data_IF_731424988615
#
_entry.id   IF_731424988615
#
_cell.length_a   1.000
_cell.length_b   1.000
_cell.length_c   1.000
_cell.angle_alpha   90.00
_cell.angle_beta   90.00
_cell.angle_gamma   90.00
#
_symmetry.space_group_name_H-M   'P 1'
#
loop_
_entity.id
_entity.type
_entity.pdbx_description
1 polymer ?
#
# COMPACT_ATOMS: atom_id res chain seq x y z
N UNK A 1 29.21 -19.84 -57.93
CA UNK A 1 30.14 -19.08 -56.81
C UNK A 1 29.11 -18.86 -55.74
N UNK A 2 29.21 -19.40 -55.12
CA UNK A 2 28.74 -19.55 -53.59
C UNK A 2 28.10 -18.39 -52.81
N UNK A 3 27.60 -17.45 -52.64
CA UNK A 3 27.62 -16.44 -51.85
C UNK A 3 27.29 -16.52 -50.12
N UNK A 4 27.36 -16.78 -49.03
CA UNK A 4 27.02 -17.46 -47.83
C UNK A 4 26.06 -16.68 -47.47
N UNK A 5 24.75 -17.44 -47.15
CA UNK A 5 24.08 -17.06 -46.38
C UNK A 5 24.53 -16.77 -44.89
N UNK A 6 24.56 -16.08 -44.32
CA UNK A 6 25.14 -15.39 -42.98
C UNK A 6 23.53 -15.73 -42.22
N UNK A 7 24.21 -16.31 -41.15
CA UNK A 7 23.23 -17.29 -40.24
C UNK A 7 22.83 -16.12 -39.63
N UNK A 8 21.52 -15.66 -39.49
CA UNK A 8 21.15 -14.69 -38.01
C UNK A 8 21.06 -15.19 -36.98
N UNK A 9 21.84 -14.71 -36.20
CA UNK A 9 21.88 -15.57 -34.48
C UNK A 9 20.36 -15.73 -34.47
N UNK A 10 19.69 -16.60 -33.99
CA UNK A 10 18.33 -16.95 -34.05
C UNK A 10 18.19 -15.81 -32.51
N UNK A 11 17.28 -15.31 -32.11
CA UNK A 11 17.40 -14.59 -30.55
C UNK A 11 16.98 -16.09 -29.58
N UNK A 12 17.81 -15.63 -28.26
CA UNK A 12 17.68 -17.13 -27.34
C UNK A 12 16.29 -17.30 -27.19
N UNK A 13 16.26 -18.76 -27.23
CA UNK A 13 14.72 -18.88 -27.10
C UNK A 13 14.21 -18.79 -25.38
N UNK A 14 14.73 -18.34 -24.65
CA UNK A 14 14.88 -17.86 -23.34
C UNK A 14 13.81 -16.91 -23.07
N UNK A 15 13.64 -16.05 -23.87
CA UNK A 15 12.81 -14.91 -23.45
C UNK A 15 11.54 -14.62 -23.60
N UNK A 16 10.90 -16.03 -23.69
CA UNK A 16 9.32 -16.70 -23.85
C UNK A 16 9.24 -17.23 -22.40
N UNK A 17 9.35 -17.45 -21.47
CA UNK A 17 8.49 -18.25 -20.43
C UNK A 17 8.97 -18.00 -19.45
N UNK A 18 8.41 -17.19 -18.60
CA UNK A 18 7.47 -16.65 -17.33
C UNK A 18 7.31 -15.20 -17.34
N UNK A 19 6.11 -14.63 -17.83
CA UNK A 19 5.69 -13.04 -17.15
C UNK A 19 5.19 -13.94 -15.94
N UNK A 20 5.69 -13.39 -15.05
CA UNK A 20 5.61 -13.87 -13.41
C UNK A 20 3.86 -13.94 -13.08
N UNK A 21 3.42 -15.06 -12.21
CA UNK A 21 2.65 -14.58 -11.52
C UNK A 21 2.43 -14.02 -10.72
N UNK A 22 3.08 -12.94 -10.19
CA UNK A 22 3.31 -11.47 -9.16
C UNK A 22 1.93 -11.48 -9.16
N UNK A 23 0.89 -10.59 -10.12
CA UNK A 23 -0.44 -10.58 -9.62
C UNK A 23 -1.63 -11.36 -9.00
N UNK A 24 -1.13 -12.40 -9.34
CA UNK A 24 -2.14 -14.03 -9.77
C UNK A 24 -1.59 -14.19 -7.43
N UNK A 25 -0.78 -14.24 -7.47
CA UNK A 25 0.19 -14.44 -6.23
C UNK A 25 -0.54 -13.26 -4.97
N UNK A 26 -0.21 -12.23 -5.46
CA UNK A 26 -0.88 -10.66 -4.42
C UNK A 26 -2.60 -11.05 -4.27
N UNK A 27 -3.25 -11.09 -5.48
CA UNK A 27 -4.68 -11.26 -5.69
C UNK A 27 -5.14 -12.39 -4.77
N UNK A 28 -4.28 -13.61 -4.48
CA UNK A 28 -4.58 -15.11 -4.05
C UNK A 28 -4.24 -14.85 -2.65
N UNK A 29 -3.10 -13.98 -2.17
CA UNK A 29 -2.93 -13.90 -0.77
C UNK A 29 -4.17 -13.07 -0.27
N UNK A 30 -4.61 -11.78 -0.69
CA UNK A 30 -5.43 -11.15 -0.54
C UNK A 30 -7.13 -11.76 -0.18
N UNK A 31 -7.31 -12.39 -1.44
CA UNK A 31 -8.23 -13.58 -1.16
C UNK A 31 -8.03 -14.02 -0.04
N UNK A 32 -7.06 -15.13 0.14
CA UNK A 32 -6.99 -15.85 1.41
C UNK A 32 -7.09 -15.09 2.39
N UNK A 33 -6.58 -13.91 2.71
CA UNK A 33 -6.68 -13.42 3.55
C UNK A 33 -7.63 -12.78 4.24
N UNK A 34 -8.89 -11.97 3.47
CA UNK A 34 -10.20 -11.84 3.57
C UNK A 34 -11.00 -13.06 4.16
N UNK A 35 -10.89 -13.83 3.39
CA UNK A 35 -11.93 -15.11 3.27
C UNK A 35 -11.36 -15.76 4.71
N UNK A 36 -10.10 -16.11 5.36
CA UNK A 36 -9.84 -16.44 6.67
C UNK A 36 -10.62 -15.38 7.86
N UNK A 37 -9.87 -14.16 7.39
CA UNK A 37 -11.05 -13.14 9.37
C UNK A 37 -11.80 -13.34 8.60
N UNK A 38 -12.44 -13.40 7.58
CA UNK A 38 -14.43 -13.13 7.83
C UNK A 38 -14.82 -14.45 8.22
N UNK A 39 -14.66 -15.50 7.88
CA UNK A 39 -14.72 -16.78 8.87
C UNK A 39 -14.54 -17.11 10.05
N UNK A 40 -13.27 -15.89 10.43
CA UNK A 40 -12.81 -16.12 12.10
C UNK A 40 -13.90 -14.99 12.54
N UNK A 41 -14.36 -13.89 11.98
CA UNK A 41 -15.02 -12.47 12.71
C UNK A 41 -16.45 -13.27 12.65
N UNK A 42 -16.61 -14.62 11.66
CA UNK A 42 -18.34 -15.19 11.91
C UNK A 42 -17.89 -16.23 12.73
N UNK A 43 -17.10 -16.11 13.60
CA UNK A 43 -17.33 -17.80 14.56
C UNK A 43 -17.18 -18.84 14.08
N UNK A 44 -16.66 -19.30 12.77
CA UNK A 44 -16.77 -20.22 12.23
C UNK A 44 -15.59 -21.31 12.96
N UNK A 45 -14.28 -20.54 13.17
CA UNK A 45 -13.55 -21.15 13.53
C UNK A 45 -12.37 -19.43 14.37
N UNK A 46 -11.99 -20.10 15.67
CA UNK A 46 -11.51 -18.88 16.30
C UNK A 46 -9.80 -18.97 16.39
N UNK A 47 -8.59 -18.96 15.64
CA UNK A 47 -7.48 -19.25 16.31
C UNK A 47 -6.98 -18.55 17.70
N UNK A 48 -6.11 -18.83 18.51
CA UNK A 48 -5.68 -18.14 19.41
C UNK A 48 -4.90 -17.29 19.02
N UNK A 49 -4.87 -16.17 19.90
CA UNK A 49 -4.62 -14.88 19.42
C UNK A 49 -3.33 -14.27 19.17
N UNK A 50 -2.45 -15.38 19.86
CA UNK A 50 -1.07 -15.54 18.97
C UNK A 50 -1.00 -15.53 17.64
N UNK A 51 -1.65 -17.26 17.41
CA UNK A 51 -1.64 -17.61 16.43
C UNK A 51 -1.79 -16.49 15.36
N UNK A 52 -3.28 -15.86 15.42
CA UNK A 52 -3.90 -14.89 14.38
C UNK A 52 -2.65 -13.71 14.41
N UNK A 53 -2.23 -12.95 15.03
CA UNK A 53 -1.43 -12.43 14.63
C UNK A 53 0.14 -12.39 14.16
N UNK A 54 0.58 -13.89 14.70
CA UNK A 54 1.73 -14.76 13.95
C UNK A 54 1.21 -14.89 12.12
N UNK A 55 0.39 -15.22 11.77
CA UNK A 55 -0.52 -14.95 10.60
C UNK A 55 0.03 -13.88 10.04
N UNK A 56 -0.33 -12.57 10.67
CA UNK A 56 -0.68 -11.36 10.18
C UNK A 56 0.98 -11.05 9.54
N UNK A 57 1.99 -11.59 10.50
CA UNK A 57 3.21 -11.34 10.32
C UNK A 57 4.05 -12.16 9.46
N UNK A 58 3.63 -13.26 9.08
CA UNK A 58 3.85 -14.33 8.00
C UNK A 58 3.40 -13.55 6.71
N UNK A 59 1.97 -13.06 6.60
CA UNK A 59 1.49 -12.79 5.36
C UNK A 59 2.19 -11.23 4.79
N UNK A 60 2.42 -10.47 5.85
CA UNK A 60 3.62 -9.38 5.32
C UNK A 60 4.13 -9.81 5.02
N UNK A 61 5.04 -10.38 5.85
CA UNK A 61 6.68 -11.31 5.28
C UNK A 61 6.74 -11.46 4.00
N UNK A 62 5.47 -12.46 3.39
CA UNK A 62 5.63 -12.89 2.41
C UNK A 62 5.35 -12.15 1.25
N UNK A 63 3.97 -10.85 1.80
CA UNK A 63 4.33 -10.16 0.64
C UNK A 63 5.72 -9.32 0.38
N UNK A 64 6.20 -8.86 1.09
CA UNK A 64 7.89 -8.36 0.91
C UNK A 64 8.38 -9.13 0.53
N UNK A 65 8.94 -10.70 0.91
CA UNK A 65 9.49 -11.22 -0.28
C UNK A 65 8.80 -11.55 -1.73
N UNK A 66 7.84 -11.53 -2.14
CA UNK A 66 7.07 -11.52 -3.06
C UNK A 66 7.23 -10.29 -4.32
N UNK A 67 7.86 -8.73 -3.50
CA UNK A 67 8.16 -7.61 -4.09
C UNK A 67 9.92 -7.81 -3.78
N UNK A 68 10.24 -7.98 -3.05
CA UNK A 68 11.94 -8.18 -3.28
C UNK A 68 12.06 -9.02 -4.73
N UNK A 69 11.55 -10.50 -4.33
CA UNK A 69 11.71 -11.13 -5.76
C UNK A 69 11.38 -10.93 -7.08
N UNK A 70 10.29 -10.00 -7.23
CA UNK A 70 10.13 -9.35 -8.52
C UNK A 70 10.51 -8.11 -8.94
N UNK A 71 11.01 -7.50 -8.04
CA UNK A 71 12.53 -6.22 -7.85
C UNK A 71 12.96 -6.73 -9.32
N UNK A 72 13.95 -8.17 -9.48
CA UNK A 72 14.38 -8.22 -10.75
C UNK A 72 14.15 -7.90 -11.63
N UNK A 73 12.45 -7.71 -12.45
CA UNK A 73 12.07 -8.04 -13.44
C UNK A 73 11.78 -6.12 -13.66
N UNK A 74 11.99 -5.66 -13.18
CA UNK A 74 11.90 -4.03 -13.19
C UNK A 74 13.07 -3.45 -13.38
N UNK A 75 12.37 -2.72 -14.50
CA UNK A 75 13.18 -1.08 -15.22
C UNK A 75 14.38 -1.00 -13.87
N UNK A 76 15.39 -0.31 -14.16
CA UNK A 76 16.23 -0.06 -12.95
C UNK A 76 16.11 1.37 -11.99
N UNK A 77 15.07 2.11 -12.72
CA UNK A 77 14.71 3.38 -12.36
C UNK A 77 13.46 2.83 -11.10
N UNK A 78 12.65 1.81 -11.86
CA UNK A 78 11.48 1.49 -10.93
C UNK A 78 11.67 0.81 -10.06
N UNK A 79 12.80 -0.07 -10.38
CA UNK A 79 13.13 -0.71 -8.79
C UNK A 79 13.95 -0.33 -8.08
N UNK A 80 14.40 1.06 -8.17
CA UNK A 80 14.92 2.14 -7.19
C UNK A 80 13.78 2.47 -6.25
N UNK A 81 12.78 2.80 -6.61
CA UNK A 81 11.46 3.29 -5.84
C UNK A 81 10.98 1.99 -5.78
N UNK A 82 10.72 0.72 -5.99
CA UNK A 82 10.22 -0.44 -5.21
C UNK A 82 10.77 -0.81 -4.18
N UNK A 83 12.10 -0.46 -4.16
CA UNK A 83 13.09 -1.00 -2.95
C UNK A 83 12.80 0.20 -1.62
N UNK A 84 12.25 1.48 -1.83
CA UNK A 84 11.97 2.53 -1.02
C UNK A 84 10.61 1.89 -0.55
N UNK A 85 9.80 0.89 -1.51
CA UNK A 85 9.00 0.80 -1.10
C UNK A 85 8.64 -0.19 -0.13
N UNK A 86 9.68 -1.13 -0.25
CA UNK A 86 9.41 -1.85 0.50
C UNK A 86 9.99 -2.13 1.81
N UNK A 87 11.32 -1.39 1.97
CA UNK A 87 11.48 -0.43 2.93
C UNK A 87 10.67 0.37 4.12
N UNK A 88 9.48 0.97 3.18
CA UNK A 88 8.55 1.66 4.47
C UNK A 88 7.25 0.15 4.71
N UNK A 89 7.24 -0.72 3.77
CA UNK A 89 6.49 -2.08 3.76
C UNK A 89 7.08 -2.31 4.93
N UNK A 90 8.10 -2.77 5.39
CA UNK A 90 8.86 -3.34 6.44
C UNK A 90 8.66 -2.75 7.60
N UNK A 91 9.23 -1.17 7.78
CA UNK A 91 8.82 -0.89 8.47
C UNK A 91 7.29 -0.89 9.20
N UNK A 92 6.13 -0.70 7.93
CA UNK A 92 4.80 -0.86 8.84
C UNK A 92 4.79 -2.29 9.23
N UNK A 93 5.21 -3.29 8.81
CA UNK A 93 5.09 -4.73 9.61
C UNK A 93 5.63 -5.05 10.82
N UNK A 94 7.01 -4.16 11.06
CA UNK A 94 7.38 -3.96 11.80
C UNK A 94 6.63 -3.28 13.54
N UNK A 95 5.42 -2.17 12.61
CA UNK A 95 4.81 -1.48 13.59
C UNK A 95 3.36 -2.75 13.73
N UNK A 96 3.23 -3.55 12.97
CA UNK A 96 2.26 -4.28 12.85
C UNK A 96 2.74 -5.10 13.90
N UNK A 97 3.65 -5.61 14.00
CA UNK A 97 4.33 -6.76 15.50
C UNK A 97 4.64 -5.98 16.56
N UNK A 98 4.85 -4.86 16.71
CA UNK A 98 4.51 -3.62 17.94
C UNK A 98 3.00 -3.43 18.49
N UNK A 99 2.47 -3.14 17.12
CA UNK A 99 1.06 -3.30 17.99
C UNK A 99 -0.22 -4.73 18.26
N UNK A 100 1.04 -5.59 17.76
CA UNK A 100 0.30 -6.55 18.07
C UNK A 100 0.28 -7.69 19.89
N UNK A 101 -0.42 -8.80 19.64
CA UNK A 101 -0.57 -9.49 21.17
C UNK A 101 0.99 -9.76 21.42
N UNK A 102 1.60 -10.00 20.47
CA UNK A 102 3.30 -10.87 20.58
C UNK A 102 4.17 -9.33 21.20
N UNK A 103 3.95 -8.60 21.15
CA UNK A 103 4.73 -7.58 21.35
C UNK A 103 5.06 -7.71 23.04
N UNK A 104 4.14 -7.75 23.82
CA UNK A 104 4.09 -7.88 25.10
C UNK A 104 4.14 -6.52 25.48
N UNK A 105 3.86 -5.37 25.08
CA UNK A 105 4.24 -4.16 25.24
C UNK A 105 3.06 -3.91 26.03
N UNK A 106 2.97 -2.51 26.97
CA UNK A 106 2.00 -2.30 27.61
C UNK A 106 1.88 -1.11 28.06
N UNK A 107 0.90 -0.03 28.06
CA UNK A 107 -0.77 0.01 27.61
C UNK A 107 -0.37 -0.19 26.38
N UNK A 108 -1.89 -0.58 25.61
CA UNK A 108 -2.19 0.00 24.17
C UNK A 108 -1.63 1.10 23.50
N UNK A 109 -1.76 2.24 24.62
CA UNK A 109 -1.59 3.57 24.33
C UNK A 109 -0.07 3.63 24.07
N UNK A 110 0.80 3.25 25.12
CA UNK A 110 2.02 2.89 24.24
C UNK A 110 2.41 2.30 23.18
N UNK A 111 1.76 1.08 22.75
CA UNK A 111 2.05 0.23 21.38
C UNK A 111 1.68 1.01 20.25
N UNK A 112 0.54 1.99 20.22
CA UNK A 112 -0.01 2.73 19.43
C UNK A 112 0.99 3.85 19.19
N UNK A 113 1.58 4.51 20.16
CA UNK A 113 2.92 5.61 20.41
C UNK A 113 4.27 4.86 19.15
N UNK A 114 4.39 3.44 19.36
CA UNK A 114 5.49 3.08 18.74
C UNK A 114 5.12 3.09 17.12
N UNK A 115 3.90 2.23 17.12
CA UNK A 115 3.18 1.95 16.37
C UNK A 115 3.20 3.48 15.04
N UNK A 116 2.74 4.36 15.64
CA UNK A 116 2.70 5.49 14.56
C UNK A 116 4.20 6.00 14.34
N UNK A 117 5.16 6.07 14.92
CA UNK A 117 6.28 6.09 14.80
C UNK A 117 6.69 5.35 13.12
N UNK A 118 6.48 4.03 13.58
CA UNK A 118 6.63 3.02 12.58
C UNK A 118 6.22 3.44 10.95
N UNK A 119 4.76 3.71 11.32
CA UNK A 119 3.84 3.87 10.03
C UNK A 119 4.21 5.08 9.75
N UNK A 120 4.43 6.10 10.27
CA UNK A 120 5.13 7.36 9.75
C UNK A 120 6.07 7.25 9.22
N UNK A 121 7.20 6.97 9.27
CA UNK A 121 8.08 6.30 8.66
C UNK A 121 8.05 5.81 7.56
N UNK A 122 7.56 4.24 7.74
CA UNK A 122 6.74 3.67 6.37
C UNK A 122 5.98 4.30 5.30
N UNK A 123 4.48 4.90 5.74
CA UNK A 123 3.60 5.80 4.81
C UNK A 123 4.76 6.92 4.66
N UNK A 124 5.46 7.70 4.92
CA UNK A 124 6.06 8.82 4.45
C UNK A 124 7.01 8.76 3.18
N UNK A 125 7.90 7.13 3.70
CA UNK A 125 7.89 6.77 2.11
C UNK A 125 7.32 6.85 0.67
N UNK A 126 5.98 5.99 1.29
CA UNK A 126 4.51 5.67 0.06
C UNK A 126 4.33 6.98 -0.47
N UNK A 127 3.94 7.66 0.31
CA UNK A 127 3.90 9.41 -0.24
C UNK A 127 4.81 9.71 -1.25
N UNK A 128 6.06 9.93 -0.57
CA UNK A 128 7.41 9.63 -1.60
C UNK A 128 7.37 9.48 -2.88
N UNK A 129 7.41 7.90 -2.60
CA UNK A 129 7.34 6.94 -4.58
C UNK A 129 6.19 7.38 -5.03
N UNK A 130 4.95 8.17 -4.62
CA UNK A 130 3.84 8.26 -5.56
C UNK A 130 3.86 10.06 -5.78
N UNK A 131 4.46 10.49 -5.12
CA UNK A 131 4.85 12.00 -5.69
C UNK A 131 5.59 12.05 -6.68
N UNK A 132 6.86 11.11 -6.66
CA UNK A 132 7.78 10.98 -7.92
C UNK A 132 7.22 10.30 -9.27
N UNK A 133 6.10 9.71 -9.00
CA UNK A 133 5.77 8.45 -10.25
C UNK A 133 4.57 9.84 -10.68
N UNK A 134 3.25 10.06 -10.04
CA UNK A 134 2.51 10.74 -10.10
C UNK A 134 2.86 12.21 -10.42
N UNK A 135 3.59 13.23 -9.94
CA UNK A 135 4.02 14.59 -10.66
C UNK A 135 4.20 14.68 -12.26
N UNK A 136 5.13 13.70 -11.97
CA UNK A 136 5.72 14.28 -13.58
C UNK A 136 4.94 14.14 -14.97
N UNK A 137 4.50 12.80 -14.56
CA UNK A 137 3.42 12.46 -15.86
C UNK A 137 1.77 13.40 -15.74
N UNK A 138 1.44 13.74 -14.31
CA UNK A 138 0.62 15.04 -14.29
C UNK A 138 0.93 16.50 -14.97
N UNK A 139 2.21 16.54 -14.44
CA UNK A 139 3.12 18.28 -15.42
C UNK A 139 2.85 18.29 -16.70
N UNK A 140 2.99 17.15 -17.54
CA UNK A 140 3.17 16.73 -19.03
C UNK A 140 2.33 17.01 -19.62
N UNK A 141 0.69 16.80 -18.96
CA UNK A 141 -0.58 17.12 -19.55
C UNK A 141 -0.98 17.91 -19.49
N UNK A 142 -0.48 18.96 -18.31
CA UNK A 142 -1.15 20.19 -18.25
C UNK A 142 -3.04 20.66 -18.49
N UNK A 143 -3.14 19.52 -17.62
CA UNK A 143 -4.76 19.55 -17.96
C UNK A 143 -5.94 20.20 -16.62
N UNK A 144 -6.96 19.56 -16.61
CA UNK A 144 -7.54 20.04 -15.44
C UNK A 144 -7.09 19.05 -14.41
N UNK A 145 -7.05 18.04 -14.02
CA UNK A 145 -6.18 17.06 -13.96
C UNK A 145 -5.09 17.81 -13.01
N UNK A 146 -3.94 18.62 -13.64
CA UNK A 146 -2.50 19.36 -13.05
C UNK A 146 -3.33 20.90 -12.27
N UNK A 147 -4.63 21.02 -12.99
CA UNK A 147 -5.30 22.31 -12.35
C UNK A 147 -5.17 22.14 -10.80
N UNK A 148 -6.35 21.46 -10.96
CA UNK A 148 -7.50 21.18 -9.57
C UNK A 148 -6.14 19.88 -9.05
N UNK A 149 -5.03 19.66 -9.14
CA UNK A 149 -4.38 18.90 -8.26
C UNK A 149 -4.38 19.08 -6.95
N UNK A 150 -4.28 20.83 -6.55
CA UNK A 150 -3.97 21.16 -5.24
C UNK A 150 -5.29 21.52 -4.90
N UNK A 151 -6.76 21.45 -4.87
CA UNK A 151 -7.76 21.72 -4.67
C UNK A 151 -8.30 20.08 -4.37
N UNK A 152 -7.67 18.79 -4.45
CA UNK A 152 -7.90 17.61 -3.73
C UNK A 152 -7.15 17.94 -2.40
N UNK A 153 -5.63 18.08 -2.52
CA UNK A 153 -5.14 18.26 -1.62
C UNK A 153 -5.74 18.96 -0.26
N UNK A 154 -6.27 20.03 -1.00
CA UNK A 154 -7.29 20.81 -0.17
C UNK A 154 -8.80 20.33 0.59
N UNK A 155 -9.32 19.69 -0.30
CA UNK A 155 -10.85 19.00 -0.02
C UNK A 155 -10.32 17.81 0.86
N UNK A 156 -9.35 17.22 0.57
CA UNK A 156 -9.05 15.66 1.38
C UNK A 156 -8.11 16.28 2.66
N UNK A 157 -7.65 17.05 2.83
CA UNK A 157 -6.91 17.82 3.93
C UNK A 157 -8.42 18.54 5.01
N UNK A 158 -9.55 18.69 4.55
CA UNK A 158 -10.52 19.51 5.06
C UNK A 158 -10.83 18.28 5.84
N UNK A 159 -11.59 16.81 4.56
CA UNK A 159 -12.12 15.72 5.41
C UNK A 159 -11.66 15.28 6.12
N UNK A 160 -9.91 14.92 6.40
CA UNK A 160 -9.18 14.21 6.87
C UNK A 160 -9.13 15.04 8.73
N UNK A 161 -9.09 16.39 8.05
CA UNK A 161 -9.43 16.76 9.70
C UNK A 161 -10.58 16.80 10.18
N UNK A 162 -11.65 16.75 9.51
CA UNK A 162 -13.36 16.65 9.84
C UNK A 162 -13.35 15.26 10.54
N UNK A 163 -12.84 14.24 9.78
CA UNK A 163 -12.90 12.83 9.96
C UNK A 163 -11.90 12.74 11.17
N UNK A 164 -10.77 13.26 11.53
CA UNK A 164 -10.12 13.10 12.65
C UNK A 164 -11.01 13.79 14.41
N UNK A 165 -11.48 15.08 13.86
CA UNK A 165 -12.07 15.58 15.01
C UNK A 165 -13.51 14.70 15.38
N UNK A 166 -14.10 14.00 14.18
CA UNK A 166 -15.55 13.17 14.55
C UNK A 166 -14.74 12.04 15.20
N UNK A 167 -14.15 11.45 14.63
CA UNK A 167 -13.72 9.91 15.37
C UNK A 167 -12.64 9.51 16.00
N UNK A 168 -11.37 10.45 15.94
CA UNK A 168 -10.25 10.50 16.43
C UNK A 168 -9.69 10.75 18.14
N UNK A 169 -10.13 12.15 17.26
CA UNK A 169 -9.86 13.05 18.66
C UNK A 169 -10.07 12.63 20.03
N UNK A 170 -11.57 12.02 20.50
CA UNK A 170 -12.06 11.89 21.52
C UNK A 170 -11.16 10.51 22.14
N UNK A 171 -10.93 9.74 21.42
CA UNK A 171 -10.40 8.29 21.70
C UNK A 171 -9.14 8.61 22.25
N UNK A 172 -8.62 9.72 21.77
CA UNK A 172 -6.52 9.99 21.92
C UNK A 172 -6.25 11.03 23.17
N UNK A 173 -7.79 11.95 23.39
CA UNK A 173 -7.49 12.67 24.34
C UNK A 173 -6.99 12.46 25.63
N UNK A 174 -6.41 13.36 25.50
CA UNK A 174 -5.67 13.48 27.38
C UNK A 174 -3.91 12.38 26.94
N UNK A 175 -4.09 11.54 25.81
CA UNK A 175 -2.81 10.64 25.21
C UNK A 175 -2.00 12.29 24.79
N UNK A 176 -1.04 12.77 25.18
CA UNK A 176 -0.51 14.07 24.22
C UNK A 176 0.24 13.73 23.12
N UNK A 177 0.82 12.51 22.85
CA UNK A 177 2.02 12.37 22.04
C UNK A 177 0.72 11.33 21.14
N UNK A 178 -0.58 10.77 21.40
CA UNK A 178 -1.24 9.89 20.42
C UNK A 178 -1.74 11.46 19.80
N UNK A 179 -2.47 12.30 20.57
CA UNK A 179 -3.13 13.33 19.95
C UNK A 179 -2.66 14.09 19.19
N UNK A 180 -1.26 14.66 19.06
CA UNK A 180 -0.93 15.80 18.08
C UNK A 180 -0.16 14.60 17.07
N UNK A 181 0.47 13.78 17.34
CA UNK A 181 0.84 12.53 16.64
C UNK A 181 0.04 12.26 15.68
N UNK A 182 -1.29 11.58 15.61
CA UNK A 182 -2.07 11.07 14.95
C UNK A 182 -3.12 12.39 14.15
N UNK A 183 -3.10 13.30 14.70
CA UNK A 183 -3.53 14.56 13.99
C UNK A 183 -2.58 14.93 13.10
N UNK A 184 -1.28 15.36 13.18
CA UNK A 184 -0.48 15.93 12.24
C UNK A 184 -0.17 14.39 11.00
N UNK A 185 -0.07 13.27 11.84
CA UNK A 185 -0.07 12.10 10.54
C UNK A 185 -1.16 11.94 9.76
N UNK A 186 -2.60 12.45 10.22
CA UNK A 186 -3.62 12.50 9.46
C UNK A 186 -4.10 13.50 8.48
N UNK A 187 -3.50 14.53 8.86
CA UNK A 187 -3.17 15.68 8.32
C UNK A 187 -2.30 15.97 7.23
N UNK A 188 -1.20 15.03 7.53
CA UNK A 188 0.18 15.60 7.01
C UNK A 188 -0.03 14.15 6.16
N UNK A 189 0.44 13.09 6.61
CA UNK A 189 0.51 11.85 5.71
C UNK A 189 -0.25 11.37 5.09
N UNK A 190 -1.31 11.29 5.67
CA UNK A 190 -2.76 10.25 5.09
C UNK A 190 -3.75 11.23 3.88
N UNK A 191 -3.43 12.98 4.14
CA UNK A 191 -3.77 13.80 3.08
C UNK A 191 -3.09 14.05 1.61
N UNK A 192 -1.73 13.49 1.81
CA UNK A 192 -0.76 13.06 0.85
C UNK A 192 -1.06 11.91 0.35
N UNK A 193 -1.07 10.99 0.88
CA UNK A 193 -1.24 9.53 0.41
C UNK A 193 -2.52 9.72 -0.36
N UNK A 194 -3.36 10.36 0.04
CA UNK A 194 -4.71 10.26 -0.91
C UNK A 194 -4.91 11.00 -1.98
N UNK A 195 -4.29 11.98 -1.48
CA UNK A 195 -3.99 12.82 -2.92
C UNK A 195 -3.49 12.49 -3.93
N UNK A 196 -1.93 11.81 -3.47
CA UNK A 196 -1.21 11.36 -4.46
C UNK A 196 -1.92 10.06 -4.92
N UNK A 197 -2.11 9.16 -4.77
CA UNK A 197 -3.24 8.21 -4.87
C UNK A 197 -4.04 8.59 -6.36
N UNK A 198 -4.20 9.42 -6.05
CA UNK A 198 -6.24 9.96 -6.93
C UNK A 198 -5.16 10.77 -7.66
N UNK A 199 -4.05 11.50 -7.46
CA UNK A 199 -3.17 12.41 -8.41
C UNK A 199 -2.83 10.80 -9.74
N UNK A 200 -2.15 9.94 -9.06
CA UNK A 200 -1.55 8.58 -9.76
C UNK A 200 -2.67 8.41 -10.86
N UNK A 201 -3.34 7.99 -10.21
CA UNK A 201 -4.97 7.55 -10.89
C UNK A 201 -5.29 8.55 -12.09
N UNK A 202 -5.36 9.83 -11.95
CA UNK A 202 -5.18 10.79 -12.70
C UNK A 202 -4.62 10.99 -14.02
N UNK A 203 -3.43 10.67 -13.42
CA UNK A 203 -1.45 10.82 -14.17
C UNK A 203 -1.66 9.64 -14.80
N UNK A 204 -2.83 8.65 -14.74
CA UNK A 204 -3.01 7.17 -15.69
C UNK A 204 -3.99 7.08 -16.71
N UNK A 205 -4.28 8.10 -16.69
CA UNK A 205 -6.06 8.43 -17.25
C UNK A 205 -7.11 7.56 -16.49
N UNK A 206 -6.84 7.55 -15.33
CA UNK A 206 -8.55 6.68 -14.60
C UNK A 206 -8.20 5.10 -15.03
N UNK A 207 -7.28 4.58 -15.68
CA UNK A 207 -7.19 3.55 -16.05
C UNK A 207 -6.82 1.86 -15.10
N UNK A 208 -7.83 1.12 -15.67
CA UNK A 208 -7.85 -0.26 -14.49
C UNK A 208 -6.47 -0.98 -13.89
N UNK A 209 -5.28 -0.26 -15.01
CA UNK A 209 -3.87 -1.31 -14.04
C UNK A 209 -3.39 -0.02 -12.70
N UNK A 210 -4.42 1.11 -13.01
CA UNK A 210 -3.74 1.90 -11.48
C UNK A 210 -4.72 2.27 -10.52
N UNK A 211 -6.49 1.37 -11.22
CA UNK A 211 -7.04 1.35 -9.74
C UNK A 211 -6.52 0.72 -8.42
N UNK A 212 -6.10 -0.30 -8.31
CA UNK A 212 -5.16 -0.66 -7.29
C UNK A 212 -4.29 0.17 -6.17
N UNK A 213 -4.01 0.97 -6.93
CA UNK A 213 -3.14 1.82 -6.02
C UNK A 213 -3.93 2.87 -5.79
N UNK A 214 -5.03 3.28 -6.04
CA UNK A 214 -5.57 4.69 -5.65
C UNK A 214 -6.74 3.77 -4.49
N UNK A 215 -7.63 2.41 -4.51
CA UNK A 215 -7.91 1.44 -3.62
C UNK A 215 -7.17 1.78 -2.02
N UNK A 216 -5.42 1.11 -2.85
CA UNK A 216 -4.44 1.13 -1.89
C UNK A 216 -4.29 2.14 -0.45
N UNK A 217 -4.45 3.39 -1.44
CA UNK A 217 -4.04 4.62 -0.80
C UNK A 217 -5.10 5.03 0.02
N UNK A 218 -6.32 4.35 -0.29
CA UNK A 218 -7.46 4.82 0.71
C UNK A 218 -7.28 4.09 1.83
N UNK A 219 -7.24 2.74 1.45
CA UNK A 219 -7.73 1.59 2.69
C UNK A 219 -6.67 1.87 3.62
N UNK A 220 -5.06 2.03 3.51
CA UNK A 220 -4.23 2.54 4.64
C UNK A 220 -4.47 3.73 5.72
N UNK A 221 -4.93 4.74 4.81
CA UNK A 221 -5.64 5.75 5.97
C UNK A 221 -6.52 5.20 7.07
N UNK A 222 -7.79 4.76 6.32
CA UNK A 222 -9.12 3.98 6.57
C UNK A 222 -9.05 3.23 7.71
N UNK A 223 -8.22 2.35 7.61
CA UNK A 223 -7.54 1.40 8.24
C UNK A 223 -7.27 1.72 9.81
N UNK A 224 -5.90 2.85 9.62
CA UNK A 224 -5.43 3.79 10.72
C UNK A 224 -6.77 4.73 11.41
N UNK A 225 -7.17 5.08 10.88
CA UNK A 225 -8.50 5.94 11.34
C UNK A 225 -9.26 4.91 12.29
N UNK A 226 -9.64 3.48 12.09
CA UNK A 226 -10.33 2.56 12.50
C UNK A 226 -8.99 2.30 13.21
N UNK A 227 -7.96 2.54 13.76
CA UNK A 227 -7.16 1.60 14.68
C UNK A 227 -7.19 2.70 15.82
N UNK A 228 -7.20 3.91 15.38
CA UNK A 228 -7.28 4.79 16.56
C UNK A 228 -8.05 5.16 16.95
N UNK A 229 -9.27 5.19 16.34
CA UNK A 229 -11.21 5.12 16.75
C UNK A 229 -11.76 4.24 17.56
N UNK A 230 -11.24 2.76 17.44
CA UNK A 230 -11.60 1.60 18.13
C UNK A 230 -10.82 1.42 19.09
N UNK A 231 -9.28 1.44 18.94
CA UNK A 231 -8.95 0.75 19.95
C UNK A 231 -8.43 1.62 21.33
N UNK A 232 -8.87 2.95 21.11
CA UNK A 232 -8.40 4.43 22.39
C UNK A 232 -9.93 4.48 22.92
N UNK A 233 -11.10 4.06 22.43
CA UNK A 233 -12.32 4.42 22.71
C UNK A 233 -12.46 4.56 24.66
N UNK A 234 -13.23 5.75 25.13
CA UNK A 234 -12.90 5.90 26.48
C UNK A 234 -13.72 5.07 26.90
N UNK A 235 -12.25 4.63 28.11
CA UNK A 235 -12.28 3.42 29.09
C UNK A 235 -11.99 1.82 28.18
N UNK A 236 -11.32 1.82 27.16
CA UNK A 236 -10.88 0.79 26.46
C UNK A 236 -9.38 0.48 26.43
N UNK A 237 -8.33 1.46 27.47
CA UNK A 237 -6.72 1.09 27.06
C UNK A 237 -6.73 -0.35 27.73
N UNK A 238 -6.94 -0.83 27.43
CA UNK A 238 -6.72 -2.57 27.34
C UNK A 238 -5.23 -2.95 26.73
N UNK A 239 -5.20 -3.99 27.77
CA UNK A 239 -3.88 -4.37 27.04
C UNK A 239 -3.42 -4.71 25.58
N UNK A 240 -4.31 -5.86 25.41
CA UNK A 240 -4.86 -6.17 23.54
C UNK A 240 -6.05 -5.58 23.30
N UNK A 241 -5.77 -5.45 21.81
CA UNK A 241 -7.74 -5.00 21.33
C UNK A 241 -8.25 -6.72 21.73
N UNK A 242 -10.02 -5.90 21.49
CA UNK A 242 -10.45 -7.35 20.93
C UNK A 242 -10.65 -7.75 19.62
N UNK A 243 -9.87 -8.90 19.45
CA UNK A 243 -9.99 -9.90 18.23
C UNK A 243 -11.21 -9.15 16.88
N UNK A 244 -12.38 -9.26 17.05
CA UNK A 244 -12.79 -9.09 16.03
C UNK A 244 -12.81 -7.45 15.49
N UNK A 245 -12.36 -6.21 16.73
CA UNK A 245 -11.77 -4.97 16.00
C UNK A 245 -10.12 -5.29 15.47
N UNK A 246 -9.76 -5.83 15.77
CA UNK A 246 -8.29 -6.16 15.25
C UNK A 246 -8.43 -6.52 13.97
N UNK A 247 -9.51 -7.50 13.69
CA UNK A 247 -9.80 -8.28 12.35
C UNK A 247 -10.48 -7.82 11.22
N UNK A 248 -11.43 -6.88 11.65
CA UNK A 248 -12.09 -5.85 10.69
C UNK A 248 -10.60 -4.59 10.52
N UNK A 249 -9.91 -4.21 11.18
CA UNK A 249 -9.04 -3.46 10.85
C UNK A 249 -8.00 -4.07 10.57
N UNK A 250 -7.32 -4.63 10.00
CA UNK A 250 -6.64 -6.01 9.47
C UNK A 250 -6.81 -6.27 7.96
N UNK A 251 -8.38 -6.59 7.66
CA UNK A 251 -8.83 -6.86 6.60
C UNK A 251 -8.30 -5.26 5.67
N UNK A 252 -8.78 -4.04 6.25
CA UNK A 252 -8.20 -2.77 5.66
C UNK A 252 -7.00 -2.59 5.20
N UNK A 253 -6.61 -2.62 6.15
CA UNK A 253 -4.67 -2.67 6.07
C UNK A 253 -3.79 -3.65 5.39
N UNK A 254 -4.21 -4.71 5.47
CA UNK A 254 -3.35 -6.03 4.99
C UNK A 254 -3.87 -5.70 3.18
N UNK A 255 -5.75 -5.37 2.93
CA UNK A 255 -6.09 -5.04 1.41
C UNK A 255 -5.41 -4.03 0.74
N UNK A 256 -5.25 -2.80 1.86
CA UNK A 256 -4.58 -1.76 1.19
C UNK A 256 -3.19 -1.77 0.56
N UNK A 257 -2.04 -2.57 1.69
CA UNK A 257 -0.77 -3.21 1.50
C UNK A 257 -0.57 -4.13 0.07
N UNK A 258 -1.31 -4.70 -0.32
CA UNK A 258 -1.52 -5.92 -0.89
C UNK A 258 -1.58 -5.18 -2.24
N UNK A 259 -2.69 -4.35 -2.62
CA UNK A 259 -3.50 -3.20 -3.40
C UNK A 259 -2.20 -2.40 -3.96
N UNK A 260 -1.31 -1.71 -3.18
CA UNK A 260 -0.38 -0.97 -2.89
C UNK A 260 0.60 -1.42 -3.85
N UNK A 261 1.02 -2.44 -3.36
CA UNK A 261 2.58 -3.70 -4.02
C UNK A 261 2.07 -3.69 -5.17
N UNK A 262 0.74 -3.56 -6.23
CA UNK A 262 0.72 -2.91 -7.68
C UNK A 262 1.59 -2.05 -8.08
N UNK A 263 1.77 -0.79 -7.35
CA UNK A 263 2.15 0.23 -8.08
C UNK A 263 3.67 -0.14 -8.89
N UNK A 264 4.95 -1.04 -8.25
CA UNK A 264 5.87 -0.87 -9.27
C UNK A 264 5.36 -1.55 -10.66
N UNK A 265 4.65 -2.55 -10.71
CA UNK A 265 4.44 -3.19 -11.59
C UNK A 265 3.75 -2.49 -12.71
N UNK A 266 2.77 -1.49 -12.36
CA UNK A 266 2.02 -0.55 -12.90
C UNK A 266 2.86 0.79 -13.45
N UNK A 267 3.58 1.12 -12.78
CA UNK A 267 4.68 1.91 -13.31
C UNK A 267 5.57 1.58 -14.39
N UNK A 268 6.15 0.05 -14.17
CA UNK A 268 6.80 -0.63 -14.62
C UNK A 268 6.35 -0.64 -16.59
N UNK A 269 4.88 -1.17 -16.94
CA UNK A 269 4.17 -1.04 -17.87
C UNK A 269 3.84 0.06 -18.48
N UNK A 270 3.77 0.69 -17.52
CA UNK A 270 3.29 2.33 -18.14
C UNK A 270 4.20 2.74 -19.37
N UNK A 271 5.65 2.80 -18.30
CA UNK A 271 6.61 3.23 -19.19
C UNK A 271 7.43 2.17 -20.40
N UNK A 272 6.73 0.92 -20.32
CA UNK A 272 7.80 0.10 -21.26
C UNK A 272 6.61 0.18 -22.24
N UNK A 273 5.07 0.71 -22.68
CA UNK A 273 4.40 1.49 -23.12
C UNK A 273 4.55 2.57 -24.27
N UNK A 274 5.13 3.41 -22.78
CA UNK A 274 5.63 5.14 -23.61
C UNK A 274 7.09 4.68 -23.99
N UNK A 275 7.77 3.77 -24.25
CA UNK A 275 8.99 3.45 -24.71
C UNK A 275 8.76 3.58 -26.59
N UNK A 276 9.68 4.61 -27.46
CA UNK A 276 10.02 4.49 -28.89
C UNK A 276 9.67 2.92 -29.57
N UNK A 277 10.43 1.79 -28.65
CA UNK A 277 10.47 0.73 -28.95
C UNK A 277 9.41 -0.30 -28.93
N UNK A 278 8.18 0.70 -28.77
CA UNK A 278 6.65 -0.28 -28.55
C UNK A 278 6.12 -0.10 -29.99
N UNK A 279 6.45 0.88 -30.79
CA UNK A 279 6.21 1.10 -32.47
C UNK A 279 6.25 -0.19 -33.18
N UNK A 280 7.22 -1.23 -32.92
CA UNK A 280 7.22 -2.27 -34.01
C UNK A 280 6.43 -3.71 -33.30
N UNK A 281 5.51 -3.18 -32.17
CA UNK A 281 4.71 -4.21 -32.14
C UNK A 281 4.04 -4.45 -33.71
N UNK A 282 3.97 -5.40 -34.27
CA UNK A 282 2.77 -6.07 -35.29
C UNK A 282 1.09 -6.04 -34.79
N UNK A 283 0.62 -4.83 -35.41
CA UNK A 283 -0.96 -5.21 -34.82
C UNK A 283 -1.72 -6.65 -34.99
N UNK A 284 -1.70 -7.13 -33.69
CA UNK A 284 -2.81 -8.47 -33.76
C UNK A 284 -2.68 -8.06 -32.12
N UNK A 285 -4.18 -8.11 -31.96
CA UNK A 285 -5.58 -8.61 -32.32
C UNK A 285 -6.52 -8.15 -32.19
N UNK A 286 -8.02 -7.74 -32.62
CA UNK A 286 -9.23 -7.49 -32.35
C UNK A 286 -9.54 -8.72 -31.69
#
# INVERSE_FOLDING_TARGET
MAVGRRAHPNPPKELATMKFPYATILLSLLALSVTTEVLWMGNISRPPTTIYHMWHAALMLFVITVRLAYQKQLSPQVARYARILIAGMAMCALGDVVNSAISGIEPISQKLSIAIILFGAGYSLYVYVLYRFSQPRLALRHGIGYRMRWSVVMIVAVANTVGWVSYVRAPVAGHRFLELGSFLFNLVIYTLMISFSIWYFWANRLSLPALPVLIGGLLLPLSDLYLFSTWLAPGQDRNVPVFDLYAANWILYFGGQVLFAFLPACENDARLSESPRSGNRPAELG
#
